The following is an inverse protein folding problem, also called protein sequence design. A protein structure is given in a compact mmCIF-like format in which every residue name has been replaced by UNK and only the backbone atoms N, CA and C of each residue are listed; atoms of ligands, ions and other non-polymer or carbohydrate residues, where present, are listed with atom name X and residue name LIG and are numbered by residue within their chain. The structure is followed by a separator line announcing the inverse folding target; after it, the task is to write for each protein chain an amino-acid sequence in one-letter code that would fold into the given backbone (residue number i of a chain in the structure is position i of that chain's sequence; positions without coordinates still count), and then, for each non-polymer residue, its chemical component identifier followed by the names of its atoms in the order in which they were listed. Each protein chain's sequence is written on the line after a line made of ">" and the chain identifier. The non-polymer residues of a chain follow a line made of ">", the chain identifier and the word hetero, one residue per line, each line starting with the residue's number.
data_IF_304577820339
#
_entry.id   IF_304577820339
#
_cell.length_a   1.000
_cell.length_b   1.000
_cell.length_c   1.000
_cell.angle_alpha   90.00
_cell.angle_beta   90.00
_cell.angle_gamma   90.00
#
_symmetry.space_group_name_H-M   'P 1'
#
loop_
_entity.id
_entity.type
_entity.pdbx_description
1 polymer ?
#
# COMPACT_ATOMS: atom_id res chain seq x y z
N UNK A 1 -18.98 -24.03 16.54
CA UNK A 1 -18.05 -23.73 16.02
C UNK A 1 -17.45 -22.61 15.09
N UNK A 2 -16.52 -21.71 15.70
CA UNK A 2 -16.26 -20.62 15.29
C UNK A 2 -15.82 -20.68 14.09
N UNK A 3 -16.21 -19.50 12.79
CA UNK A 3 -15.54 -19.56 12.12
C UNK A 3 -14.12 -19.52 11.83
N UNK A 4 -13.03 -19.92 10.84
CA UNK A 4 -11.48 -20.19 11.63
C UNK A 4 -11.02 -18.36 11.01
N UNK A 5 -11.55 -17.68 10.05
CA UNK A 5 -11.12 -16.42 10.70
C UNK A 5 -11.27 -15.20 10.75
N UNK A 6 -12.05 -15.49 12.28
CA UNK A 6 -12.86 -14.41 12.67
C UNK A 6 -11.98 -13.96 14.16
N UNK A 7 -12.08 -12.41 14.40
CA UNK A 7 -10.97 -11.64 15.38
C UNK A 7 -12.23 -11.00 16.28
N UNK A 8 -11.85 -10.59 17.05
CA UNK A 8 -12.51 -9.97 18.27
C UNK A 8 -12.22 -8.61 18.12
N UNK A 9 -13.18 -7.30 18.07
CA UNK A 9 -12.80 -6.13 18.09
C UNK A 9 -13.55 -5.42 19.27
N UNK A 10 -12.64 -4.30 19.76
CA UNK A 10 -12.97 -3.25 20.54
C UNK A 10 -12.77 -2.11 20.28
N UNK A 11 -13.87 -1.16 20.62
CA UNK A 11 -13.63 -0.23 19.99
C UNK A 11 -13.49 1.01 21.65
N UNK A 12 -12.53 2.02 21.62
CA UNK A 12 -12.82 3.14 22.39
C UNK A 12 -13.47 4.48 21.90
N UNK A 13 -14.79 4.55 22.58
CA UNK A 13 -15.32 5.68 22.07
C UNK A 13 -14.84 7.49 21.97
N UNK A 14 -14.81 8.16 21.10
CA UNK A 14 -14.75 9.44 21.32
C UNK A 14 -15.84 10.20 20.84
N UNK A 15 -16.48 11.57 21.83
CA UNK A 15 -17.36 12.66 20.37
C UNK A 15 -16.25 13.30 19.55
N UNK A 16 -17.01 14.06 18.68
CA UNK A 16 -16.34 15.43 17.85
C UNK A 16 -15.63 16.29 18.27
N UNK A 17 -16.22 16.69 19.50
CA UNK A 17 -15.88 17.59 20.66
C UNK A 17 -14.45 16.93 21.02
N UNK A 18 -13.56 15.52 20.72
CA UNK A 18 -12.95 14.99 21.77
C UNK A 18 -13.30 14.28 23.15
N UNK A 19 -14.46 14.52 23.67
CA UNK A 19 -14.87 13.40 24.76
C UNK A 19 -14.76 12.16 24.93
N UNK A 20 -13.85 11.59 25.27
CA UNK A 20 -13.88 10.14 25.56
C UNK A 20 -14.72 9.46 26.28
N UNK A 21 -15.91 8.39 26.00
CA UNK A 21 -16.63 8.15 26.63
C UNK A 21 -16.27 7.06 27.65
N UNK A 22 -15.40 6.19 27.00
CA UNK A 22 -14.85 4.71 27.14
C UNK A 22 -15.10 3.89 26.30
N UNK A 23 -14.82 2.31 26.43
CA UNK A 23 -14.89 1.03 25.46
C UNK A 23 -15.44 0.30 25.73
N UNK A 24 -16.01 0.05 24.36
CA UNK A 24 -16.85 -1.33 24.33
C UNK A 24 -16.73 -2.67 24.90
N UNK A 25 -17.36 -3.76 25.10
CA UNK A 25 -17.32 -5.38 25.29
C UNK A 25 -17.07 -5.23 23.92
N UNK A 26 -15.67 -6.58 23.51
CA UNK A 26 -14.92 -6.62 22.44
C UNK A 26 -16.07 -7.47 22.02
N UNK A 27 -16.67 -7.65 21.11
CA UNK A 27 -17.60 -8.19 19.95
C UNK A 27 -16.58 -8.98 18.48
N UNK A 28 -17.46 -9.84 17.98
CA UNK A 28 -16.68 -11.02 16.73
C UNK A 28 -16.81 -9.74 15.95
N UNK A 29 -15.73 -10.07 14.96
CA UNK A 29 -15.72 -9.29 13.16
C UNK A 29 -15.04 -10.74 12.19
N UNK A 30 -16.10 -10.71 11.25
CA UNK A 30 -16.03 -11.68 10.00
C UNK A 30 -14.65 -11.25 9.18
N UNK A 31 -13.92 -10.09 9.39
CA UNK A 31 -12.55 -10.01 8.59
C UNK A 31 -11.56 -9.59 9.92
N UNK A 32 -10.46 -11.07 9.05
CA UNK A 32 -9.17 -11.05 9.83
C UNK A 32 -8.56 -9.94 10.17
N UNK A 33 -8.91 -9.25 8.64
CA UNK A 33 -8.16 -8.02 8.31
C UNK A 33 -7.96 -6.98 9.31
N UNK A 34 -6.85 -6.25 10.13
CA UNK A 34 -6.45 -5.08 10.69
C UNK A 34 -7.89 -3.58 10.18
N UNK A 35 -6.79 -3.38 8.80
CA UNK A 35 -7.25 -2.39 8.10
C UNK A 35 -8.66 -2.15 7.69
N UNK A 36 -9.17 -3.51 7.80
CA UNK A 36 -10.63 -3.24 7.21
C UNK A 36 -11.94 -3.72 8.16
N UNK A 37 -12.42 -2.28 8.13
CA UNK A 37 -13.42 -1.62 9.29
C UNK A 37 -14.74 -1.76 8.72
N UNK A 38 -14.64 -1.79 7.12
CA UNK A 38 -16.20 -2.36 7.14
C UNK A 38 -17.31 -3.18 7.81
N UNK A 39 -16.70 -4.40 8.22
CA UNK A 39 -17.27 -5.25 8.78
C UNK A 39 -17.38 -4.92 10.93
N UNK A 40 -16.18 -4.05 11.04
CA UNK A 40 -16.06 -3.60 12.20
C UNK A 40 -17.11 -2.44 12.61
N UNK A 41 -17.42 -1.58 11.40
CA UNK A 41 -18.52 -0.82 11.90
C UNK A 41 -20.25 -1.09 11.62
N UNK A 42 -20.14 -2.46 10.74
CA UNK A 42 -21.46 -3.05 10.61
C UNK A 42 -21.99 -3.59 12.25
N UNK A 43 -20.86 -4.66 12.48
CA UNK A 43 -20.98 -5.12 14.27
C UNK A 43 -21.37 -4.19 15.33
N UNK A 44 -20.38 -2.95 15.26
CA UNK A 44 -20.56 -2.38 16.40
C UNK A 44 -22.07 -1.34 16.24
N UNK A 45 -22.20 -0.98 14.81
CA UNK A 45 -23.55 -0.30 14.55
C UNK A 45 -24.78 -1.27 15.16
N UNK A 46 -24.55 -2.45 15.26
CA UNK A 46 -26.14 -3.14 15.70
C UNK A 46 -25.98 -3.46 17.49
N UNK A 47 -24.69 -3.49 17.62
CA UNK A 47 -24.04 -3.38 19.61
C UNK A 47 -24.52 -1.79 19.95
N UNK A 48 -24.55 -0.32 19.46
CA UNK A 48 -23.89 0.39 19.72
C UNK A 48 -25.42 1.27 19.24
N UNK A 49 -26.87 1.08 18.35
CA UNK A 49 -27.22 1.55 17.67
C UNK A 49 -27.30 3.04 16.75
N UNK A 50 -25.75 3.39 16.50
CA UNK A 50 -24.94 4.44 16.31
C UNK A 50 -24.04 3.68 15.21
N UNK A 51 -23.84 3.97 13.85
CA UNK A 51 -22.48 3.81 13.42
C UNK A 51 -21.74 4.29 13.55
N UNK A 52 -20.29 4.01 13.80
CA UNK A 52 -19.02 4.89 14.27
C UNK A 52 -18.14 4.63 13.08
N UNK A 53 -17.08 6.01 13.55
CA UNK A 53 -16.42 5.91 11.98
C UNK A 53 -14.79 5.51 13.17
N UNK A 54 -14.18 4.23 12.11
CA UNK A 54 -13.14 4.17 12.83
C UNK A 54 -11.56 5.05 12.69
N UNK A 55 -11.02 5.29 13.65
CA UNK A 55 -10.23 6.56 13.47
C UNK A 55 -8.96 5.87 13.28
N UNK A 56 -8.50 4.64 14.28
CA UNK A 56 -6.91 4.25 14.06
C UNK A 56 -7.11 3.00 14.82
N UNK A 57 -5.51 2.18 15.03
CA UNK A 57 -5.23 1.26 16.44
C UNK A 57 -4.90 1.68 17.08
N UNK A 58 -5.33 1.18 18.43
CA UNK A 58 -4.67 1.67 19.69
C UNK A 58 -3.91 -0.09 20.15
N UNK A 59 -4.55 -1.20 19.37
CA UNK A 59 -3.63 -2.41 19.89
C UNK A 59 -3.90 -3.28 19.02
N UNK A 60 -3.31 -4.30 18.94
CA UNK A 60 -3.21 -5.25 18.17
C UNK A 60 -2.37 -6.28 18.71
N UNK A 61 -3.08 -7.69 19.01
CA UNK A 61 -2.96 -8.70 19.71
C UNK A 61 -3.43 -10.04 18.92
N UNK A 62 -2.16 -10.40 18.60
CA UNK A 62 -2.13 -11.87 17.61
C UNK A 62 -1.91 -13.28 18.87
N UNK A 63 -2.47 -14.08 18.39
CA UNK A 63 -2.70 -15.89 18.77
C UNK A 63 -0.96 -15.87 18.67
N UNK A 64 -0.67 -17.05 19.40
CA UNK A 64 0.45 -17.74 19.47
C UNK A 64 1.00 -18.08 18.05
N UNK A 65 -0.32 -18.43 16.81
CA UNK A 65 -0.11 -18.64 15.71
C UNK A 65 -0.01 -17.64 14.44
N UNK A 66 0.04 -16.15 14.98
CA UNK A 66 0.29 -15.40 14.62
C UNK A 66 -1.02 -14.46 14.01
N UNK A 67 -2.30 -15.42 14.29
CA UNK A 67 -3.52 -15.16 13.55
C UNK A 67 -3.91 -13.70 14.61
N UNK A 68 -4.84 -13.30 14.01
CA UNK A 68 -5.46 -11.84 14.83
C UNK A 68 -6.53 -12.41 15.51
N UNK A 69 -6.24 -12.05 16.89
CA UNK A 69 -6.91 -12.49 18.43
C UNK A 69 -7.75 -11.43 18.55
N UNK A 70 -7.39 -10.16 18.61
CA UNK A 70 -8.27 -9.00 19.09
C UNK A 70 -7.21 -7.51 18.65
N UNK A 71 -7.95 -7.01 18.23
CA UNK A 71 -7.89 -5.79 18.06
C UNK A 71 -8.55 -4.42 18.86
N UNK A 72 -7.85 -3.31 19.18
CA UNK A 72 -8.61 -2.53 19.89
C UNK A 72 -8.75 -0.95 19.12
N UNK A 73 -9.33 -0.33 18.15
CA UNK A 73 -9.46 0.88 17.91
C UNK A 73 -10.02 2.38 18.83
N UNK A 74 -9.59 2.90 18.04
CA UNK A 74 -10.04 4.45 18.70
C UNK A 74 -11.32 4.38 17.65
N UNK A 75 -12.68 5.05 18.22
CA UNK A 75 -13.78 5.10 16.98
C UNK A 75 -14.00 6.36 17.37
N UNK A 76 -14.93 7.41 16.60
CA UNK A 76 -15.97 8.66 16.66
C UNK A 76 -17.14 8.16 16.33
N UNK A 77 -18.06 8.25 17.75
CA UNK A 77 -19.49 8.57 17.62
C UNK A 77 -20.21 9.70 17.29
N UNK A 78 -21.65 9.54 16.76
CA UNK A 78 -22.03 11.06 16.39
C UNK A 78 -22.83 11.44 18.20
N UNK A 79 -23.13 10.16 18.69
CA UNK A 79 -23.47 10.67 20.56
C UNK A 79 -23.40 9.81 21.14
N UNK A 80 -23.41 9.72 22.33
CA UNK A 80 -23.06 8.97 23.31
C UNK A 80 -24.30 7.66 23.14
N UNK A 81 -23.44 6.25 23.10
CA UNK A 81 -24.60 5.24 22.76
C UNK A 81 -25.49 5.20 24.24
N UNK A 82 -26.17 4.16 24.50
CA UNK A 82 -27.61 3.47 26.03
C UNK A 82 -26.84 2.45 25.83
N UNK A 83 -25.49 1.56 24.96
CA UNK A 83 -24.57 0.71 25.49
C UNK A 83 -23.52 1.21 26.78
N UNK A 84 -23.32 -0.14 27.52
CA UNK A 84 -23.04 0.50 28.76
C UNK A 84 -21.39 0.59 28.65
N UNK A 85 -20.67 0.98 28.79
CA UNK A 85 -18.99 1.33 28.50
C UNK A 85 -18.03 1.00 29.87
N UNK A 86 -17.27 0.54 29.47
CA UNK A 86 -15.67 0.07 30.36
C UNK A 86 -14.97 1.51 30.69
N UNK A 87 -14.70 1.99 31.42
CA UNK A 87 -13.28 2.94 31.99
C UNK A 87 -12.47 2.52 30.58
N UNK A 88 -11.85 3.48 30.40
CA UNK A 88 -10.65 3.59 29.76
C UNK A 88 -9.71 4.17 30.52
N UNK A 89 -8.23 3.50 30.68
CA UNK A 89 -6.90 4.15 31.30
C UNK A 89 -6.32 4.83 29.98
N UNK A 90 -5.90 5.77 30.38
CA UNK A 90 -4.60 6.93 29.85
C UNK A 90 -5.37 7.74 28.79
N UNK A 91 -5.13 8.29 27.90
CA UNK A 91 -5.69 9.40 26.84
C UNK A 91 -5.34 8.79 25.55
N UNK A 92 -6.18 8.42 25.23
CA UNK A 92 -6.56 7.47 23.76
C UNK A 92 -6.03 8.45 22.75
N UNK A 93 -6.55 9.76 22.85
CA UNK A 93 -6.45 11.26 22.30
C UNK A 93 -5.11 11.55 22.01
N UNK A 94 -4.28 11.63 22.83
CA UNK A 94 -3.22 12.24 22.85
C UNK A 94 -2.51 12.42 21.99
N UNK A 95 -1.38 13.45 21.49
CA UNK A 95 -1.28 13.89 20.45
C UNK A 95 0.05 12.76 20.38
N UNK A 96 0.36 12.45 19.00
CA UNK A 96 1.44 11.72 18.68
C UNK A 96 2.01 12.36 17.68
N UNK A 97 3.27 12.14 17.36
CA UNK A 97 4.01 12.67 15.80
C UNK A 97 3.62 11.91 15.24
N UNK A 98 3.38 12.22 13.72
CA UNK A 98 3.23 11.63 12.61
C UNK A 98 1.68 10.70 12.44
N UNK A 99 0.70 10.91 13.42
CA UNK A 99 -0.93 10.63 12.89
C UNK A 99 -1.30 11.06 11.84
N UNK A 100 -1.99 10.63 11.04
CA UNK A 100 -2.77 10.99 10.14
C UNK A 100 -3.99 11.75 10.13
N UNK A 101 -4.29 12.91 9.79
CA UNK A 101 -5.30 13.39 9.49
C UNK A 101 -6.43 12.91 9.40
N UNK A 102 -6.45 11.38 8.35
CA UNK A 102 -8.09 10.71 8.71
C UNK A 102 -7.48 9.93 10.29
N UNK A 103 -7.04 9.89 10.81
CA UNK A 103 -6.99 9.16 12.43
C UNK A 103 -6.91 9.62 13.71
N UNK A 104 -7.83 11.33 13.14
CA UNK A 104 -7.77 12.32 14.52
C UNK A 104 -9.02 12.58 14.13
N UNK A 105 -9.54 13.20 15.42
CA UNK A 105 -11.30 13.09 15.59
C UNK A 105 -11.30 14.59 14.74
N UNK A 106 -12.38 14.28 13.79
CA UNK A 106 -13.39 14.99 12.94
C UNK A 106 -12.61 15.45 11.64
N UNK A 107 -11.17 14.18 11.87
CA UNK A 107 -10.36 14.23 10.40
C UNK A 107 -11.42 13.37 9.25
N UNK A 108 -12.16 12.42 9.51
CA UNK A 108 -13.01 11.49 8.61
C UNK A 108 -13.86 12.51 8.15
N UNK A 109 -14.61 13.30 9.10
CA UNK A 109 -16.06 14.08 8.82
C UNK A 109 -14.94 15.10 7.55
N UNK A 110 -13.91 16.08 7.84
CA UNK A 110 -13.49 16.88 6.78
C UNK A 110 -12.91 16.61 5.91
N UNK A 111 -12.62 15.34 6.11
CA UNK A 111 -12.13 14.21 4.65
C UNK A 111 -13.49 13.95 3.41
N UNK A 112 -14.38 13.38 3.87
CA UNK A 112 -15.75 13.40 3.55
C UNK A 112 -16.49 14.90 3.07
N UNK A 113 -16.17 16.03 4.21
CA UNK A 113 -16.82 16.90 3.03
C UNK A 113 -16.01 17.91 1.98
N UNK A 114 -14.93 17.80 2.12
CA UNK A 114 -13.62 17.85 0.76
C UNK A 114 -14.72 16.93 -0.35
N UNK A 115 -15.12 15.75 -0.19
CA UNK A 115 -15.22 15.12 -1.56
C UNK A 115 -16.98 15.43 -1.71
N UNK A 116 -17.60 15.58 -0.46
CA UNK A 116 -19.34 16.04 -1.17
C UNK A 116 -19.31 17.45 -1.78
N UNK A 117 -18.69 17.96 -1.33
CA UNK A 117 -17.90 19.74 -2.64
C UNK A 117 -17.18 19.13 -3.67
N UNK A 118 -15.95 18.45 -4.18
CA UNK A 118 -15.12 18.31 -4.92
C UNK A 118 -16.84 17.68 -6.20
N UNK A 119 -17.23 16.80 -5.57
CA UNK A 119 -18.07 15.93 -6.25
C UNK A 119 -19.71 16.72 -6.55
N UNK A 120 -20.00 17.69 -5.91
CA UNK A 120 -20.71 18.91 -6.25
C UNK A 120 -20.77 19.71 -7.84
N UNK A 121 -18.80 20.17 -6.85
CA UNK A 121 -18.51 20.69 -8.90
C UNK A 121 -18.59 20.26 -9.89
N UNK A 122 -18.41 18.83 -9.81
CA UNK A 122 -18.47 17.89 -10.92
C UNK A 122 -20.15 17.91 -11.45
N UNK A 123 -20.94 18.06 -10.62
CA UNK A 123 -22.74 17.74 -10.86
C UNK A 123 -23.20 16.31 -10.49
N UNK A 124 -22.16 16.00 -9.12
CA UNK A 124 -22.41 14.48 -8.81
C UNK A 124 -22.50 14.48 -7.53
N UNK A 125 -24.37 14.16 -7.38
CA UNK A 125 -24.39 14.12 -6.10
C UNK A 125 -24.61 12.92 -5.56
N UNK A 126 -24.16 13.10 -4.00
CA UNK A 126 -24.32 11.53 -2.96
C UNK A 126 -26.11 11.07 -2.94
N UNK A 127 -26.21 10.05 -3.04
CA UNK A 127 -27.18 9.41 -2.82
C UNK A 127 -27.92 8.41 -1.66
N UNK A 128 -26.58 8.37 -0.81
CA UNK A 128 -26.60 7.71 0.57
C UNK A 128 -25.28 7.86 1.59
N UNK A 129 -25.60 7.68 2.47
CA UNK A 129 -23.97 7.57 3.20
C UNK A 129 -22.56 7.12 2.57
N UNK A 130 -21.51 7.64 2.86
CA UNK A 130 -20.43 6.78 2.87
C UNK A 130 -20.21 5.64 3.68
N UNK A 131 -19.32 4.91 3.30
CA UNK A 131 -19.57 3.66 3.80
C UNK A 131 -17.50 3.85 3.99
N UNK A 132 -17.45 3.69 5.10
CA UNK A 132 -15.78 3.49 5.59
C UNK A 132 -15.04 2.15 4.70
N UNK A 133 -14.25 1.72 3.98
CA UNK A 133 -13.94 0.26 4.16
C UNK A 133 -12.68 -0.13 4.23
N UNK A 134 -11.73 1.09 4.32
CA UNK A 134 -10.96 0.52 4.87
C UNK A 134 -10.08 1.52 6.07
N UNK A 135 -9.40 1.37 7.01
CA UNK A 135 -8.28 2.85 7.32
C UNK A 135 -7.08 1.93 8.30
N UNK A 136 -5.78 2.95 7.74
CA UNK A 136 -4.65 2.42 8.52
C UNK A 136 -3.55 3.26 8.14
N UNK A 137 -2.41 2.49 8.47
CA UNK A 137 -1.02 4.09 8.43
C UNK A 137 -0.79 4.70 7.07
N UNK A 138 -1.02 3.46 6.03
CA UNK A 138 -0.53 3.60 4.42
C UNK A 138 -2.11 4.44 3.96
N UNK A 139 -3.55 4.56 3.68
CA UNK A 139 -4.88 4.82 3.68
C UNK A 139 -5.92 4.92 4.31
N UNK A 140 -6.64 5.05 4.29
CA UNK A 140 -8.53 5.21 4.40
C UNK A 140 -8.94 5.10 3.18
N UNK A 141 -9.87 4.25 2.79
CA UNK A 141 -10.58 3.81 1.51
C UNK A 141 -12.55 3.79 2.14
N UNK A 142 -12.82 5.07 1.35
CA UNK A 142 -14.52 4.77 1.81
C UNK A 142 -15.13 4.72 0.60
N UNK A 143 -16.16 4.07 0.51
CA UNK A 143 -17.36 4.39 -0.89
C UNK A 143 -18.05 5.65 -0.36
N UNK A 144 -18.72 6.34 -1.70
CA UNK A 144 -19.69 6.68 -2.06
C UNK A 144 -20.71 6.92 -2.49
N UNK A 145 -21.65 6.52 -2.46
CA UNK A 145 -22.78 6.19 -3.62
C UNK A 145 -23.30 7.39 -3.94
N UNK A 146 -23.14 7.59 -5.40
CA UNK A 146 -23.80 8.58 -6.08
C UNK A 146 -24.73 8.54 -7.12
N UNK A 147 -25.18 10.00 -8.14
CA UNK A 147 -25.97 9.43 -9.13
C UNK A 147 -25.15 8.57 -10.12
N UNK A 148 -24.23 9.17 -10.48
CA UNK A 148 -22.62 8.45 -11.32
C UNK A 148 -22.98 6.67 -11.01
N UNK A 149 -22.99 6.20 -9.99
CA UNK A 149 -23.20 5.22 -9.52
C UNK A 149 -21.98 5.11 -8.24
N UNK A 150 -21.17 4.53 -7.72
CA UNK A 150 -19.68 4.58 -6.72
C UNK A 150 -18.99 4.97 -7.17
N UNK A 151 -18.40 6.25 -6.43
CA UNK A 151 -17.20 6.69 -6.18
C UNK A 151 -16.28 6.21 -5.07
N UNK A 152 -15.04 6.02 -4.89
CA UNK A 152 -14.11 5.65 -4.15
C UNK A 152 -12.95 7.04 -3.60
N UNK A 153 -13.27 7.43 -2.29
CA UNK A 153 -11.87 8.51 -1.51
C UNK A 153 -10.88 7.63 -1.65
N UNK A 154 -10.18 7.84 -1.44
CA UNK A 154 -8.64 7.15 -1.13
C UNK A 154 -8.05 8.56 -0.59
N UNK A 155 -7.16 8.22 0.61
CA UNK A 155 -6.62 9.35 1.72
C UNK A 155 -5.35 8.49 1.37
N UNK A 156 -4.21 9.32 1.40
CA UNK A 156 -2.66 8.41 1.38
C UNK A 156 -1.43 9.63 2.52
N UNK A 157 -0.97 8.90 3.20
CA UNK A 157 0.48 10.05 3.80
C UNK A 157 0.79 10.58 3.05
N UNK A 158 1.50 11.71 3.47
CA UNK A 158 2.46 13.37 2.73
C UNK A 158 3.60 12.37 2.05
N UNK A 159 4.42 10.96 2.41
CA UNK A 159 5.21 10.56 0.99
C UNK A 159 4.30 10.05 0.23
N UNK A 160 3.14 9.80 -0.08
CA UNK A 160 1.97 9.36 -1.15
C UNK A 160 1.38 10.25 -2.10
N UNK A 161 2.10 11.70 -1.39
CA UNK A 161 0.88 12.75 -2.47
C UNK A 161 1.16 13.01 -3.77
N UNK A 162 1.95 12.06 -4.40
CA UNK A 162 2.41 12.01 -5.62
C UNK A 162 1.11 11.45 -6.44
N UNK A 163 0.87 10.09 -5.66
CA UNK A 163 -0.35 9.20 -6.23
C UNK A 163 -1.42 9.91 -7.37
N UNK A 164 -1.92 10.49 -6.78
CA UNK A 164 -3.13 11.08 -7.62
C UNK A 164 -2.74 12.35 -8.80
N UNK A 165 -2.09 12.81 -8.58
CA UNK A 165 -1.26 13.92 -9.70
C UNK A 165 -0.50 12.33 -10.70
N UNK A 166 -0.01 11.16 -10.45
CA UNK A 166 0.58 10.44 -11.44
C UNK A 166 -0.55 9.72 -12.14
N UNK A 167 -1.50 9.02 -11.64
CA UNK A 167 -2.74 8.95 -11.42
C UNK A 167 -3.46 9.97 -13.20
N UNK A 168 -3.24 11.10 -12.43
CA UNK A 168 -4.00 12.37 -13.84
C UNK A 168 -3.07 11.66 -14.49
N UNK A 169 -1.59 12.17 -14.29
CA UNK A 169 -0.53 12.17 -16.10
C UNK A 169 -0.53 11.15 -16.58
N UNK A 170 -1.16 9.33 -15.94
CA UNK A 170 -0.95 8.29 -16.80
C UNK A 170 -2.61 7.93 -17.49
N UNK A 171 -3.43 8.73 -17.33
CA UNK A 171 -4.96 8.48 -17.58
C UNK A 171 -5.20 8.34 -19.20
N UNK A 172 -3.95 8.27 -19.91
CA UNK A 172 -4.31 7.34 -21.23
C UNK A 172 -4.27 5.54 -20.65
N UNK A 173 -3.47 5.66 -20.03
CA UNK A 173 -3.33 4.29 -19.51
C UNK A 173 -4.34 3.26 -18.92
N UNK A 174 -4.46 2.18 -18.71
CA UNK A 174 -5.54 1.68 -18.16
C UNK A 174 -5.30 2.16 -15.98
N UNK A 175 -5.02 2.67 -15.56
CA UNK A 175 -5.33 3.47 -14.28
C UNK A 175 -6.30 3.78 -14.02
N UNK A 176 -6.94 3.66 -12.29
CA UNK A 176 -7.67 4.62 -11.84
C UNK A 176 -8.01 5.82 -12.27
N UNK A 177 -9.33 5.91 -12.54
CA UNK A 177 -9.94 7.19 -13.25
C UNK A 177 -10.06 8.33 -12.22
N UNK A 178 -9.11 9.59 -12.28
CA UNK A 178 -9.52 10.17 -11.35
C UNK A 178 -10.71 11.74 -11.62
N UNK A 179 -11.78 11.71 -10.42
CA UNK A 179 -12.83 12.62 -10.70
C UNK A 179 -12.02 13.39 -10.11
N UNK A 180 -11.35 13.93 -9.01
CA UNK A 180 -11.09 14.88 -8.08
C UNK A 180 -9.92 14.73 -7.36
N UNK A 181 -8.74 15.60 -7.09
CA UNK A 181 -7.65 15.31 -6.27
C UNK A 181 -7.28 16.23 -5.26
N UNK A 182 -7.17 16.70 -4.10
CA UNK A 182 -6.43 17.32 -2.95
C UNK A 182 -5.08 16.95 -2.74
N UNK A 183 -3.96 17.49 -2.10
CA UNK A 183 -3.03 16.97 -1.02
C UNK A 183 -3.54 15.77 -0.05
N UNK A 184 -2.83 14.51 -0.54
CA UNK A 184 -2.71 13.49 0.02
C UNK A 184 -4.03 12.65 0.13
N UNK A 185 -5.83 13.24 -1.19
CA UNK A 185 -6.83 12.69 -1.17
C UNK A 185 -7.10 13.00 -2.50
N UNK A 186 -7.89 11.11 -3.43
CA UNK A 186 -8.63 11.48 -4.79
C UNK A 186 -9.55 10.84 -4.35
N UNK A 187 -10.34 11.21 -5.00
CA UNK A 187 -11.60 10.61 -5.78
C UNK A 187 -11.72 10.05 -6.70
N UNK A 188 -11.50 8.43 -6.94
CA UNK A 188 -11.72 7.79 -8.37
C UNK A 188 -12.80 7.06 -8.52
N UNK A 189 -13.13 6.87 -10.04
CA UNK A 189 -14.10 6.15 -10.47
C UNK A 189 -13.96 4.59 -9.89
N UNK A 190 -15.52 4.15 -9.70
CA UNK A 190 -15.81 2.75 -10.09
C UNK A 190 -14.69 1.74 -10.99
N UNK A 191 -14.52 0.95 -10.52
CA UNK A 191 -13.54 -0.27 -11.04
C UNK A 191 -14.13 -1.17 -11.38
N UNK A 192 -15.06 -1.87 -12.26
CA UNK A 192 -15.33 -2.98 -12.69
C UNK A 192 -14.61 -4.31 -12.41
N UNK A 193 -15.01 -5.65 -12.24
CA UNK A 193 -14.48 -6.86 -12.08
C UNK A 193 -13.57 -7.13 -10.65
N UNK A 194 -12.59 -7.97 -10.71
CA UNK A 194 -12.53 -8.87 -9.48
C UNK A 194 -10.53 -8.12 -8.96
N UNK A 195 -10.00 -8.15 -8.22
CA UNK A 195 -8.82 -8.01 -7.85
C UNK A 195 -8.12 -9.55 -8.12
N UNK A 196 -7.02 -9.16 -9.32
CA UNK A 196 -6.91 -11.24 -9.71
C UNK A 196 -5.62 -11.42 -9.34
N UNK A 197 -5.81 -11.65 -7.86
CA UNK A 197 -4.90 -12.68 -7.12
C UNK A 197 -5.09 -13.83 -7.20
N UNK A 198 -6.48 -14.67 -7.87
CA UNK A 198 -5.87 -15.78 -8.45
C UNK A 198 -6.38 -15.75 -10.27
N UNK A 199 -5.39 -15.07 -11.12
CA UNK A 199 -4.88 -14.76 -12.83
C UNK A 199 -4.98 -15.87 -13.37
N UNK A 200 -5.40 -15.83 -14.62
CA UNK A 200 -5.21 -16.85 -15.26
C UNK A 200 -3.84 -16.47 -16.30
N UNK A 201 -3.06 -17.65 -17.04
CA UNK A 201 -1.46 -16.99 -17.54
C UNK A 201 -1.63 -16.17 -18.73
N UNK A 202 -2.83 -15.92 -19.02
CA UNK A 202 -2.58 -14.35 -20.10
C UNK A 202 -3.14 -13.49 -19.34
N UNK A 203 -3.41 -13.28 -18.49
CA UNK A 203 -3.77 -12.12 -17.51
C UNK A 203 -2.45 -11.95 -16.95
N UNK A 204 -1.70 -12.55 -16.94
CA UNK A 204 -0.32 -12.37 -15.99
C UNK A 204 0.39 -11.91 -17.15
N UNK A 205 0.64 -12.36 -18.32
CA UNK A 205 1.32 -11.67 -19.79
C UNK A 205 0.44 -10.09 -19.54
N UNK A 206 -0.07 -10.18 -19.69
CA UNK A 206 -1.23 -8.37 -20.21
C UNK A 206 -0.92 -7.60 -19.11
N UNK A 207 -0.42 -7.68 -17.85
CA UNK A 207 -0.24 -7.46 -17.03
C UNK A 207 0.81 -6.62 -17.07
N UNK A 208 2.28 -7.84 -17.54
CA UNK A 208 3.11 -7.14 -17.83
C UNK A 208 3.58 -6.33 -18.74
N UNK A 209 2.73 -6.48 -19.72
CA UNK A 209 2.78 -5.86 -21.10
C UNK A 209 2.37 -4.30 -20.55
N UNK A 210 1.14 -4.20 -20.07
CA UNK A 210 0.47 -2.95 -19.48
C UNK A 210 1.79 -2.14 -18.94
N UNK A 211 2.64 -2.72 -17.67
CA UNK A 211 3.49 -1.76 -17.12
C UNK A 211 4.13 -1.54 -18.15
N UNK A 212 5.00 -2.32 -18.81
CA UNK A 212 6.32 -1.83 -19.66
C UNK A 212 5.56 -1.06 -20.79
N UNK A 213 4.29 -0.91 -21.17
CA UNK A 213 3.68 0.37 -22.06
C UNK A 213 3.47 1.31 -21.31
N UNK A 214 3.65 1.72 -19.85
CA UNK A 214 3.13 2.58 -19.13
C UNK A 214 4.94 2.82 -18.66
N UNK A 215 5.90 2.23 -18.53
CA UNK A 215 7.48 2.28 -18.34
C UNK A 215 7.69 3.25 -20.05
N UNK A 216 7.62 2.39 -20.96
CA UNK A 216 7.90 2.88 -22.22
C UNK A 216 7.37 4.46 -22.67
N UNK A 217 6.59 4.85 -21.91
CA UNK A 217 5.65 5.44 -22.53
C UNK A 217 6.20 7.11 -21.87
N UNK A 218 6.65 6.85 -20.16
CA UNK A 218 7.17 8.19 -19.46
C UNK A 218 8.41 7.81 -19.71
N UNK A 219 9.00 7.36 -20.45
CA UNK A 219 10.95 6.97 -20.15
C UNK A 219 11.68 8.23 -20.41
N UNK A 220 10.93 9.48 -21.78
CA UNK A 220 11.29 10.65 -21.50
C UNK A 220 10.92 12.16 -20.73
N UNK A 221 10.17 11.27 -19.55
CA UNK A 221 9.49 12.36 -18.90
C UNK A 221 10.31 12.47 -17.48
N UNK A 222 11.74 11.79 -16.90
CA UNK A 222 11.81 11.67 -15.40
C UNK A 222 11.41 12.97 -14.91
N UNK A 223 11.93 13.97 -15.42
CA UNK A 223 12.38 15.48 -14.53
C UNK A 223 11.21 15.71 -14.13
N UNK A 224 10.02 15.34 -14.63
CA UNK A 224 8.21 15.73 -14.32
C UNK A 224 8.12 14.84 -13.92
N UNK A 225 8.43 13.61 -13.41
CA UNK A 225 8.09 12.75 -12.72
C UNK A 225 8.57 12.98 -11.51
N UNK A 226 9.91 13.45 -11.45
CA UNK A 226 10.83 13.82 -9.77
C UNK A 226 9.50 15.43 -9.26
N UNK A 227 9.06 15.79 -10.39
CA UNK A 227 8.64 17.43 -10.13
C UNK A 227 7.52 16.83 -9.53
N UNK A 228 6.55 15.52 -9.65
CA UNK A 228 5.29 15.19 -8.83
C UNK A 228 5.87 15.00 -7.58
N UNK A 229 6.99 14.63 -7.39
CA UNK A 229 7.52 13.91 -6.00
C UNK A 229 7.92 12.59 -5.70
N UNK A 230 8.18 11.73 -6.66
CA UNK A 230 8.10 10.36 -6.70
C UNK A 230 9.83 10.36 -6.05
N UNK A 231 10.07 9.42 -5.68
CA UNK A 231 10.94 9.20 -4.68
C UNK A 231 12.31 8.78 -5.79
N UNK A 232 13.05 8.70 -5.32
CA UNK A 232 14.59 8.31 -6.22
C UNK A 232 15.01 7.15 -5.90
N UNK A 233 14.46 5.89 -7.13
CA UNK A 233 15.40 4.40 -6.67
C UNK A 233 16.22 4.37 -7.38
N UNK A 234 17.18 5.10 -8.61
CA UNK A 234 18.35 5.07 -8.99
C UNK A 234 19.63 4.45 -7.84
N UNK A 235 20.17 3.51 -8.76
CA UNK A 235 21.38 2.77 -8.33
C UNK A 235 22.08 3.67 -6.77
N UNK A 236 22.41 4.88 -7.00
CA UNK A 236 23.00 6.03 -6.33
C UNK A 236 21.64 6.07 -4.95
N UNK A 237 20.93 6.58 -4.92
CA UNK A 237 19.80 6.67 -3.85
C UNK A 237 19.89 5.87 -3.50
N UNK A 238 19.34 4.74 -4.32
CA UNK A 238 18.94 3.38 -3.52
C UNK A 238 19.69 2.82 -2.50
N UNK A 239 21.16 3.00 -2.92
CA UNK A 239 22.01 2.50 -1.84
C UNK A 239 22.29 3.50 -1.23
N UNK A 240 22.22 4.89 -0.79
CA UNK A 240 22.03 5.48 0.23
C UNK A 240 20.78 5.43 1.16
N UNK A 241 19.99 4.56 0.76
CA UNK A 241 18.14 4.68 1.06
C UNK A 241 18.98 3.27 2.14
N UNK A 242 19.35 2.72 1.39
CA UNK A 242 19.68 0.70 2.04
C UNK A 242 20.63 0.40 3.29
N UNK A 243 21.29 1.56 3.00
CA UNK A 243 22.74 1.39 3.88
C UNK A 243 22.63 1.44 5.20
N UNK A 244 21.87 2.39 5.71
CA UNK A 244 21.40 2.86 7.02
C UNK A 244 20.45 1.58 7.34
N UNK A 245 19.84 1.28 6.41
CA UNK A 245 18.84 0.41 7.05
C UNK A 245 19.88 -1.13 7.24
N UNK A 246 20.83 -1.43 6.43
CA UNK A 246 21.34 -2.73 6.82
C UNK A 246 22.03 -2.41 8.05
N UNK A 247 22.52 -1.21 8.36
CA UNK A 247 23.46 -0.86 9.77
C UNK A 247 22.67 -1.41 11.00
N UNK A 248 20.99 -0.42 10.72
CA UNK A 248 20.64 -0.72 11.68
C UNK A 248 20.01 -2.10 12.49
N UNK A 249 19.80 -3.03 11.26
CA UNK A 249 19.09 -3.94 12.10
C UNK A 249 20.66 -5.39 11.45
N UNK A 250 21.28 -5.30 11.48
CA UNK A 250 22.55 -6.07 11.27
C UNK A 250 22.86 -6.99 12.07
N UNK A 251 22.80 -6.48 13.12
CA UNK A 251 22.75 -7.14 14.33
C UNK A 251 21.17 -8.16 15.10
N UNK A 252 20.63 -7.80 13.93
CA UNK A 252 19.19 -8.87 14.09
C UNK A 252 19.23 -10.26 13.57
N UNK A 253 19.82 -10.01 12.48
CA UNK A 253 20.28 -10.98 11.33
C UNK A 253 21.01 -12.05 11.18
N UNK A 254 21.16 -13.14 11.06
CA UNK A 254 21.79 -14.47 11.10
C UNK A 254 23.19 -14.09 10.34
N UNK A 255 24.37 -14.48 10.78
CA UNK A 255 25.58 -14.11 10.94
C UNK A 255 26.13 -14.64 9.22
N UNK A 256 25.40 -15.10 8.85
CA UNK A 256 25.32 -15.38 7.31
C UNK A 256 24.90 -14.73 6.26
N UNK A 257 23.42 -14.36 6.57
CA UNK A 257 22.81 -13.61 5.75
C UNK A 257 23.07 -12.04 6.16
N UNK A 258 23.83 -11.47 6.96
CA UNK A 258 24.49 -10.69 7.64
C UNK A 258 25.88 -10.37 6.29
N UNK A 259 26.42 -11.39 6.29
CA UNK A 259 27.90 -11.41 5.41
C UNK A 259 26.99 -11.46 3.79
N UNK A 260 25.81 -12.17 3.66
CA UNK A 260 25.31 -12.21 2.47
C UNK A 260 24.82 -10.48 1.77
N UNK A 261 23.95 -9.86 2.56
CA UNK A 261 23.65 -8.77 2.31
C UNK A 261 25.01 -7.71 2.53
N UNK A 262 26.35 -8.28 3.21
CA UNK A 262 26.99 -6.71 2.69
C UNK A 262 28.00 -7.24 1.25
N UNK A 263 27.90 -8.80 1.23
CA UNK A 263 28.59 -8.97 0.09
C UNK A 263 27.77 -8.10 -1.38
N UNK A 264 26.66 -8.04 -1.53
CA UNK A 264 25.69 -7.24 -2.09
C UNK A 264 25.96 -5.59 -2.12
N UNK A 265 26.41 -5.61 -0.97
CA UNK A 265 26.60 -3.46 -0.62
C UNK A 265 28.20 -3.02 -1.35
N UNK A 266 28.82 -4.57 -0.54
CA UNK A 266 30.24 -4.42 -1.09
C UNK A 266 30.38 -4.30 -2.92
N UNK A 267 29.79 -4.93 -3.42
CA UNK A 267 29.38 -5.15 -5.17
C UNK A 267 28.16 -4.46 -5.45
N UNK A 268 28.49 -3.37 -5.25
CA UNK A 268 26.87 -2.66 -5.41
C UNK A 268 27.52 -1.64 -6.79
N UNK A 269 28.68 -1.26 -6.89
CA UNK A 269 29.30 -0.42 -8.26
C UNK A 269 29.29 -1.17 -9.46
N UNK A 270 30.08 -2.41 -9.04
CA UNK A 270 30.26 -3.39 -9.85
C UNK A 270 28.74 -3.70 -10.92
N UNK A 271 28.03 -3.86 -9.59
CA UNK A 271 26.35 -4.56 -9.91
C UNK A 271 25.86 -3.37 -10.96
N UNK A 272 26.31 -2.19 -10.44
CA UNK A 272 25.64 -0.85 -11.46
C UNK A 272 26.35 -0.94 -12.77
N UNK A 273 27.66 -0.77 -12.93
CA UNK A 273 27.82 -0.85 -14.07
C UNK A 273 27.26 -1.94 -14.98
N UNK A 274 27.48 -3.41 -14.35
CA UNK A 274 26.85 -4.51 -15.19
C UNK A 274 25.28 -4.54 -15.36
N UNK A 275 24.41 -3.61 -14.80
CA UNK A 275 23.30 -3.57 -15.46
C UNK A 275 22.87 -1.90 -16.26
N UNK A 276 24.03 -1.00 -16.37
CA UNK A 276 24.36 -0.17 -17.25
C UNK A 276 24.06 -0.74 -18.64
N UNK A 277 25.58 -1.92 -18.49
CA UNK A 277 25.52 -2.64 -19.93
C UNK A 277 24.34 -3.37 -19.98
N UNK A 278 23.92 -3.81 -19.63
CA UNK A 278 22.60 -4.62 -19.78
C UNK A 278 21.23 -3.52 -20.64
N UNK A 279 21.73 -1.86 -21.20
CA UNK A 279 21.09 -1.06 -21.87
C UNK A 279 19.87 -0.66 -21.41
N UNK A 280 19.13 -0.36 -20.21
CA UNK A 280 18.21 -0.53 -19.92
C UNK A 280 18.24 0.85 -19.20
N UNK A 281 17.88 1.91 -19.53
CA UNK A 281 17.63 3.17 -18.52
C UNK A 281 16.62 2.92 -17.69
N UNK A 282 17.04 3.87 -16.09
CA UNK A 282 15.92 4.33 -15.24
C UNK A 282 14.52 4.05 -15.86
N UNK A 283 13.29 4.20 -15.83
CA UNK A 283 12.20 4.28 -15.86
C UNK A 283 11.46 4.67 -14.63
N UNK A 284 9.45 5.16 -14.87
CA UNK A 284 8.72 4.80 -13.81
C UNK A 284 8.90 3.35 -12.95
N UNK A 285 8.71 3.47 -11.74
CA UNK A 285 8.53 2.20 -11.22
C UNK A 285 7.48 1.97 -10.77
N UNK A 286 6.60 0.80 -10.93
CA UNK A 286 5.27 0.71 -10.04
C UNK A 286 5.28 1.20 -8.42
N UNK A 287 6.31 0.08 -8.00
CA UNK A 287 7.35 -0.40 -7.08
C UNK A 287 6.32 -1.12 -5.85
N UNK A 288 5.00 -1.42 -6.16
CA UNK A 288 3.65 -2.45 -5.03
C UNK A 288 3.55 -3.55 -6.62
N UNK A 289 4.45 -3.89 -7.27
CA UNK A 289 3.43 -4.21 -8.58
C UNK A 289 3.33 -5.79 -8.48
N UNK A 290 1.82 -6.46 -8.45
CA UNK A 290 1.68 -7.93 -8.49
C UNK A 290 0.36 -8.01 -8.76
N UNK A 291 0.26 -9.17 -9.08
CA UNK A 291 -1.43 -9.30 -9.70
C UNK A 291 -2.72 -9.52 -8.69
N UNK A 292 -2.35 -8.94 -7.80
CA UNK A 292 -3.46 -8.60 -6.67
C UNK A 292 -3.87 -6.90 -6.52
N UNK A 293 -2.85 -6.10 -7.36
CA UNK A 293 -2.60 -4.65 -7.64
C UNK A 293 -3.75 -4.62 -9.08
N UNK A 294 -3.57 -5.69 -9.71
CA UNK A 294 -4.48 -5.49 -10.95
C UNK A 294 -6.04 -6.00 -10.97
N UNK A 295 -6.50 -5.09 -11.20
CA UNK A 295 -8.37 -5.20 -11.28
C UNK A 295 -9.17 -5.23 -12.61
N UNK A 296 -9.94 -6.33 -12.85
CA UNK A 296 -10.55 -6.68 -14.38
C UNK A 296 -11.41 -7.84 -14.47
N UNK A 297 -12.04 -8.13 -15.95
CA UNK A 297 -12.38 -9.13 -15.82
C UNK A 297 -12.18 -9.70 -17.53
N UNK A 298 -11.61 -11.11 -17.38
CA UNK A 298 -11.14 -11.19 -18.70
C UNK A 298 -9.84 -10.48 -19.78
N UNK A 299 -9.87 -9.59 -20.34
CA UNK A 299 -8.81 -9.09 -20.90
C UNK A 299 -8.57 -7.43 -20.32
N UNK A 300 -9.76 -6.90 -20.17
CA UNK A 300 -9.77 -5.66 -19.38
C UNK A 300 -9.10 -5.53 -18.19
N UNK A 301 -8.08 -4.60 -17.74
CA UNK A 301 -7.18 -4.62 -16.94
C UNK A 301 -6.83 -3.16 -16.46
N UNK A 302 -6.79 -2.88 -14.93
CA UNK A 302 -6.75 -1.78 -14.47
C UNK A 302 -5.98 -1.78 -13.47
N UNK A 303 -4.17 -1.04 -13.73
CA UNK A 303 -3.18 -1.46 -12.43
C UNK A 303 -3.70 -0.07 -11.30
N UNK A 304 -3.60 -0.52 -10.38
CA UNK A 304 -4.03 0.26 -9.27
C UNK A 304 -2.96 0.55 -8.11
N UNK A 305 -3.21 0.81 -6.84
CA UNK A 305 -2.21 1.40 -6.02
C UNK A 305 -1.01 1.88 -5.80
N UNK A 306 -0.74 3.21 -6.87
CA UNK A 306 0.74 3.47 -7.37
C UNK A 306 1.23 4.61 -6.51
N UNK A 307 0.91 4.38 -4.74
CA UNK A 307 1.21 5.28 -4.06
C UNK A 307 2.70 4.69 -3.61
N UNK A 308 3.24 3.34 -4.21
CA UNK A 308 4.52 3.05 -4.17
C UNK A 308 5.79 3.32 -5.72
N UNK A 309 5.16 4.43 -6.12
CA UNK A 309 5.45 4.35 -7.62
C UNK A 309 7.08 5.46 -7.13
N UNK A 310 8.31 5.11 -7.92
CA UNK A 310 9.29 6.01 -7.84
C UNK A 310 9.90 6.30 -9.30
N UNK A 311 11.24 5.81 -9.55
CA UNK A 311 12.00 6.36 -10.35
C UNK A 311 13.33 5.33 -10.43
N UNK A 312 13.80 4.58 -11.28
CA UNK A 312 14.58 3.45 -11.36
C UNK A 312 14.58 2.69 -12.02
N UNK A 313 15.36 1.42 -11.74
CA UNK A 313 15.75 0.45 -13.30
C UNK A 313 14.06 -0.14 -13.38
N UNK A 314 13.89 0.00 -14.59
CA UNK A 314 11.91 -0.62 -14.92
C UNK A 314 11.81 -2.14 -14.41
N UNK A 315 12.98 -2.73 -14.30
CA UNK A 315 12.81 -4.52 -13.85
C UNK A 315 13.23 -4.53 -12.29
N UNK A 316 12.87 -3.79 -11.39
CA UNK A 316 12.33 -3.36 -9.78
C UNK A 316 11.13 -3.82 -9.19
N UNK A 317 9.96 -4.16 -10.61
CA UNK A 317 8.67 -4.46 -10.13
C UNK A 317 8.54 -5.95 -10.69
N UNK A 318 9.53 -6.89 -11.12
CA UNK A 318 9.42 -8.01 -11.37
C UNK A 318 9.85 -8.99 -10.27
N UNK A 319 10.88 -8.83 -9.41
CA UNK A 319 10.85 -9.70 -8.31
C UNK A 319 9.41 -9.70 -7.41
N UNK A 320 8.76 -8.57 -7.14
CA UNK A 320 7.49 -8.50 -6.51
C UNK A 320 6.44 -9.40 -6.77
N UNK A 321 6.14 -9.32 -8.55
CA UNK A 321 5.28 -9.71 -9.18
C UNK A 321 5.72 -10.95 -9.49
N UNK A 322 6.64 -12.14 -9.79
CA UNK A 322 6.76 -13.40 -9.59
C UNK A 322 7.00 -13.86 -8.09
N UNK A 323 7.22 -12.96 -6.96
CA UNK A 323 7.74 -13.90 -6.08
C UNK A 323 6.17 -14.92 -5.42
N UNK A 324 4.96 -14.85 -5.80
CA UNK A 324 4.69 -15.92 -5.34
C UNK A 324 4.04 -16.89 -6.16
N UNK A 325 4.24 -16.54 -7.73
CA UNK A 325 4.10 -17.59 -8.16
C UNK A 325 4.73 -19.13 -8.45
N UNK A 326 4.19 -20.17 -8.69
CA UNK A 326 4.83 -21.41 -8.91
C UNK A 326 6.16 -21.14 -9.71
N UNK A 327 7.52 -21.76 -9.42
CA UNK A 327 8.45 -21.24 -10.54
C UNK A 327 8.52 -21.92 -11.90
N UNK A 328 7.48 -22.76 -12.59
CA UNK A 328 7.19 -22.92 -13.67
C UNK A 328 6.32 -21.78 -14.55
N UNK A 329 5.39 -20.96 -13.63
CA UNK A 329 4.87 -19.86 -14.00
C UNK A 329 5.60 -18.52 -14.02
N UNK A 330 6.39 -18.36 -13.30
CA UNK A 330 7.43 -17.48 -12.61
C UNK A 330 8.62 -17.31 -13.74
N UNK A 331 9.06 -18.23 -14.28
CA UNK A 331 9.74 -18.76 -15.40
C UNK A 331 9.47 -18.10 -16.59
N UNK A 332 8.29 -18.97 -17.12
CA UNK A 332 7.36 -18.06 -18.38
C UNK A 332 6.74 -16.42 -18.36
N UNK A 333 6.48 -16.32 -17.00
CA UNK A 333 6.62 -14.80 -16.84
C UNK A 333 7.69 -14.15 -17.08
N UNK A 334 9.06 -14.51 -16.53
CA UNK A 334 9.90 -13.56 -16.81
C UNK A 334 10.05 -13.50 -18.12
N UNK A 335 10.23 -14.88 -19.01
CA UNK A 335 10.68 -15.44 -20.00
C UNK A 335 10.26 -14.04 -21.00
N UNK A 336 8.61 -13.76 -21.06
CA UNK A 336 7.27 -13.21 -21.97
C UNK A 336 7.91 -11.77 -21.69
N UNK A 337 8.38 -11.01 -20.12
CA UNK A 337 8.59 -10.25 -19.73
C UNK A 337 10.40 -9.20 -20.42
N UNK A 338 10.75 -10.21 -20.27
CA UNK A 338 12.36 -10.62 -21.74
C UNK A 338 12.15 -9.82 -23.02
N UNK A 339 11.03 -10.92 -23.49
CA UNK A 339 10.92 -10.79 -25.03
C UNK A 339 9.84 -9.46 -25.41
N UNK A 340 9.34 -8.83 -24.12
CA UNK A 340 8.63 -7.34 -23.95
C UNK A 340 9.98 -6.85 -24.43
N UNK A 341 10.75 -6.75 -23.54
CA UNK A 341 11.79 -5.24 -23.52
C UNK A 341 12.78 -5.96 -24.51
N UNK A 342 12.85 -7.11 -25.25
CA UNK A 342 13.98 -6.65 -26.45
C UNK A 342 13.36 -5.77 -27.46
N UNK A 343 11.73 -6.39 -27.23
CA UNK A 343 11.30 -5.42 -28.78
C UNK A 343 11.23 -4.06 -28.24
N UNK A 344 10.87 -3.39 -27.13
CA UNK A 344 11.02 -2.22 -26.65
C UNK A 344 12.31 -1.36 -26.87
N UNK A 345 13.27 -2.01 -26.58
CA UNK A 345 14.75 -1.42 -26.75
C UNK A 345 15.62 -2.67 -27.48
N UNK A 346 15.66 -2.78 -28.74
CA UNK A 346 16.19 -3.70 -29.31
C UNK A 346 17.89 -3.68 -28.91
N UNK A 347 18.50 -4.65 -28.40
CA UNK A 347 19.79 -5.06 -27.67
C UNK A 347 19.93 -4.85 -26.25
N UNK A 348 18.65 -4.93 -25.32
CA UNK A 348 19.00 -4.79 -24.00
C UNK A 348 18.83 -6.29 -23.17
N UNK A 349 19.63 -6.74 -22.61
CA UNK A 349 19.65 -8.10 -21.34
C UNK A 349 18.21 -7.92 -20.30
N UNK A 350 17.33 -8.16 -20.62
CA UNK A 350 16.54 -7.94 -19.47
C UNK A 350 16.69 -9.20 -18.59
N UNK A 351 17.15 -10.06 -19.35
CA UNK A 351 17.28 -11.45 -18.28
C UNK A 351 18.53 -11.33 -17.37
N UNK A 352 19.72 -10.50 -18.50
CA UNK A 352 20.78 -10.43 -16.98
C UNK A 352 20.23 -9.36 -16.30
N UNK A 353 19.78 -8.13 -16.89
CA UNK A 353 18.84 -7.35 -15.60
C UNK A 353 18.11 -7.48 -14.34
N UNK A 354 17.41 -8.25 -14.57
CA UNK A 354 16.33 -8.74 -13.41
C UNK A 354 17.36 -10.19 -12.79
N UNK A 355 18.02 -10.97 -13.05
CA UNK A 355 18.79 -11.61 -12.18
C UNK A 355 19.53 -10.84 -11.49
N UNK A 356 20.55 -9.50 -12.00
CA UNK A 356 20.97 -8.41 -11.17
C UNK A 356 20.62 -7.88 -10.30
N UNK A 357 18.98 -7.26 -10.22
CA UNK A 357 18.33 -6.42 -9.31
C UNK A 357 17.49 -7.41 -8.26
N UNK A 358 17.23 -8.37 -8.16
CA UNK A 358 16.83 -9.90 -7.58
C UNK A 358 16.82 -8.88 -6.02
N UNK A 359 18.75 -9.22 -5.59
CA UNK A 359 18.57 -8.65 -4.31
C UNK A 359 18.67 -7.39 -3.89
N UNK A 360 18.59 -6.34 -5.22
CA UNK A 360 18.51 -4.85 -4.79
C UNK A 360 16.91 -4.76 -4.73
N UNK A 361 16.02 -5.48 -5.36
CA UNK A 361 14.58 -5.66 -5.10
C UNK A 361 14.27 -5.42 -4.00
N UNK A 362 14.64 -6.49 -3.31
CA UNK A 362 14.44 -7.05 -1.64
C UNK A 362 14.89 -5.66 -0.47
N UNK A 363 16.27 -5.77 -1.15
CA UNK A 363 16.64 -4.19 -0.48
C UNK A 363 16.09 -3.42 -0.02
N UNK A 364 15.50 -2.98 -1.47
CA UNK A 364 14.84 -1.76 -1.86
C UNK A 364 13.52 -1.47 -0.71
N UNK A 365 12.73 -3.12 -0.91
CA UNK A 365 12.30 -2.96 0.13
C UNK A 365 12.09 -2.88 1.85
N UNK A 366 13.15 -3.35 2.04
CA UNK A 366 13.66 -3.26 3.91
C UNK A 366 13.67 -1.82 4.03
N UNK A 367 14.27 -0.87 2.95
CA UNK A 367 14.45 0.22 2.92
C UNK A 367 12.95 1.49 2.69
N UNK A 368 12.23 1.03 1.93
CA UNK A 368 10.75 1.37 1.81
C UNK A 368 9.92 1.01 3.30
N UNK A 369 9.72 -0.26 3.87
CA UNK A 369 9.22 -0.27 4.76
C UNK A 369 9.60 0.39 6.31
N UNK A 370 11.26 0.63 6.06
CA UNK A 370 11.42 1.40 6.97
C UNK A 370 11.51 2.77 7.13
N UNK A 371 11.18 3.18 5.97
CA UNK A 371 10.72 4.24 5.62
C UNK A 371 9.02 5.03 6.17
N UNK A 372 8.31 3.86 6.09
CA UNK A 372 7.06 3.82 6.30
C UNK A 372 6.98 3.79 8.01
N UNK A 373 7.68 2.48 8.70
CA UNK A 373 7.66 3.53 10.17
C UNK A 373 8.70 4.28 10.51
N UNK A 374 9.56 5.07 10.40
CA UNK A 374 10.12 6.48 10.08
C UNK A 374 9.33 7.48 10.59
N UNK A 375 7.68 7.61 9.67
CA UNK A 375 7.09 8.27 8.68
C UNK A 375 5.68 8.09 9.50
N UNK A 376 5.22 6.99 10.21
CA UNK A 376 3.66 6.47 10.94
C UNK A 376 4.07 6.51 12.28
N UNK A 377 2.79 7.05 13.16
CA UNK A 377 2.44 6.96 14.30
C UNK A 377 2.85 5.49 15.33
N UNK A 378 3.24 5.71 16.16
CA UNK A 378 3.88 4.15 17.02
C UNK A 378 3.08 3.38 17.19
N UNK A 379 1.57 3.47 17.46
CA UNK A 379 0.48 2.41 17.76
C UNK A 379 0.11 1.86 16.28
N UNK A 380 0.52 2.30 14.99
CA UNK A 380 0.18 1.60 14.05
C UNK A 380 1.87 1.49 13.39
N UNK A 381 2.85 1.20 13.94
CA UNK A 381 4.13 0.40 13.38
C UNK A 381 3.60 -0.92 13.42
N UNK A 382 3.32 -1.56 13.67
CA UNK A 382 2.75 -2.84 14.07
C UNK A 382 2.59 -3.54 12.65
N UNK A 383 2.00 -3.24 11.58
CA UNK A 383 1.77 -3.41 10.49
C UNK A 383 3.06 -3.88 9.84
N UNK A 384 4.13 -3.01 9.70
CA UNK A 384 5.31 -3.14 9.24
C UNK A 384 6.67 -3.55 10.06
N UNK A 385 6.52 -3.88 11.51
CA UNK A 385 7.49 -3.65 12.65
C UNK A 385 8.84 -4.40 12.16
N UNK A 386 8.34 -5.62 11.62
CA UNK A 386 9.21 -6.94 11.96
C UNK A 386 9.86 -6.67 9.95
N UNK A 387 9.09 -6.14 8.83
CA UNK A 387 9.61 -6.03 7.32
C UNK A 387 10.84 -6.21 7.09
N UNK A 388 11.21 -5.01 7.66
CA UNK A 388 12.99 -4.46 7.60
C UNK A 388 13.56 -6.20 7.60
N UNK A 389 13.74 -6.39 8.49
CA UNK A 389 14.61 -7.67 8.99
C UNK A 389 14.09 -8.59 7.80
N UNK A 390 12.81 -8.98 8.11
CA UNK A 390 12.30 -10.11 6.65
C UNK A 390 12.70 -9.65 5.35
N UNK A 391 12.95 -8.36 5.09
CA UNK A 391 13.38 -8.13 3.38
C UNK A 391 14.55 -8.48 3.71
N UNK A 392 15.38 -7.93 4.39
CA UNK A 392 17.05 -8.27 4.33
C UNK A 392 16.83 -9.95 4.74
N UNK A 393 16.72 -10.76 5.28
CA UNK A 393 16.52 -11.97 5.01
C UNK A 393 16.46 -12.59 3.54
N UNK A 394 15.82 -12.07 2.67
CA UNK A 394 15.09 -12.10 1.75
C UNK A 394 16.28 -11.96 0.83
N UNK A 395 16.48 -10.46 0.99
CA UNK A 395 18.04 -10.24 0.46
C UNK A 395 18.85 -10.91 0.26
N UNK A 396 19.27 -11.96 1.37
CA UNK A 396 20.37 -12.66 1.71
C UNK A 396 20.17 -13.86 0.84
N UNK A 397 18.73 -14.04 0.86
CA UNK A 397 18.28 -15.66 0.58
C UNK A 397 18.84 -15.88 -1.15
N UNK A 398 18.61 -14.47 -2.12
CA UNK A 398 18.31 -14.78 -3.09
C UNK A 398 19.73 -14.40 -4.15
N UNK A 399 20.55 -13.70 -2.96
CA UNK A 399 21.79 -13.35 -3.60
C UNK A 399 22.94 -14.57 -2.96
N UNK A 400 22.82 -16.03 -2.29
CA UNK A 400 23.16 -16.97 -2.21
C UNK A 400 23.22 -17.68 -3.45
#
# INVERSE_FOLDING_TARGET
>A
MGRPDARRAELVLCLADGTVLGSTPSFAVTSPWAPEVAPVCDAATVLLGERPTILRILEFVARPDGQPDLTRYLAEIPRPPAAALRPVTGDPLAPVPHRMPWASVGGPAALLGWAAQALAVQGIELTGEAAQQRTWNLSTLWRLPTTQGTVWLKAVPPFFAHEGALLERLARHAVPRVLARSPGAVLLAEIPGDDLYDHEPAQARAMVDLLVDIQRDQRSYLAELFRLGLPDWRMPALRDAVTPVFERYADALPASDRAAVASVLAGWDGRTADLDACGLSDMLVHGDFHPGNVRGSGGELVLLDWGDSGIGHPLLDEAAFTERMPRPEADAVRAHWADVWARTVPGSDATRAMTLLSPIAALRQAAVYQGFLDRVEPDERFYHRDDPVRWLERAAAVAA
#
